data_IF_871181856451
#
_entry.id   IF_871181856451
#
_cell.length_a   1.000
_cell.length_b   1.000
_cell.length_c   1.000
_cell.angle_alpha   90.00
_cell.angle_beta   90.00
_cell.angle_gamma   90.00
#
_symmetry.space_group_name_H-M   'P 1'
#
loop_
_entity.id
_entity.type
_entity.pdbx_description
1 polymer ?
#
# COMPACT_ATOMS: atom_id res chain seq x y z
N UNK A 1 20.36 -23.43 -19.21
CA UNK A 1 21.03 -22.61 -18.11
C UNK A 1 20.34 -22.13 -17.42
N UNK A 2 19.91 -22.96 -16.11
CA UNK A 2 18.80 -22.32 -15.37
C UNK A 2 19.44 -21.15 -14.53
N UNK A 3 19.46 -19.52 -14.66
CA UNK A 3 19.90 -18.72 -13.85
C UNK A 3 19.18 -19.01 -12.24
N UNK A 4 19.94 -19.09 -11.64
CA UNK A 4 19.35 -18.92 -10.25
C UNK A 4 18.35 -18.39 -9.99
N UNK A 5 17.16 -18.23 -9.75
CA UNK A 5 16.09 -17.66 -9.52
C UNK A 5 16.58 -17.18 -7.87
N UNK A 6 17.28 -15.75 -8.00
CA UNK A 6 17.03 -15.28 -6.59
C UNK A 6 15.62 -15.00 -6.47
N UNK A 7 15.20 -15.72 -5.80
CA UNK A 7 13.60 -15.67 -5.25
C UNK A 7 13.01 -14.41 -5.73
N UNK A 8 11.97 -14.92 -6.68
CA UNK A 8 10.87 -14.59 -7.69
C UNK A 8 10.47 -13.35 -6.47
N UNK A 9 10.94 -12.15 -6.52
CA UNK A 9 10.59 -11.13 -5.54
C UNK A 9 9.15 -10.88 -5.90
N UNK A 10 8.87 -11.05 -6.82
CA UNK A 10 7.09 -10.72 -6.79
C UNK A 10 6.90 -12.68 -7.27
N UNK A 11 5.08 -12.71 -6.22
CA UNK A 11 4.71 -13.66 -6.52
C UNK A 11 3.46 -13.20 -7.54
N UNK A 12 3.01 -14.07 -8.43
CA UNK A 12 1.79 -13.54 -9.10
C UNK A 12 0.92 -14.55 -8.95
N UNK A 13 -0.29 -14.36 -8.20
CA UNK A 13 -1.22 -15.42 -7.57
C UNK A 13 -2.25 -16.00 -8.92
N UNK A 14 -2.51 -15.02 -9.69
CA UNK A 14 -3.15 -15.17 -10.93
C UNK A 14 -2.74 -14.66 -12.43
N UNK A 15 -2.38 -15.53 -13.67
CA UNK A 15 -2.34 -15.22 -14.60
C UNK A 15 -0.92 -15.15 -14.55
N UNK A 16 -0.18 -14.45 -15.63
CA UNK A 16 1.26 -14.23 -15.74
C UNK A 16 1.19 -12.70 -16.07
N UNK A 17 2.41 -12.27 -15.58
CA UNK A 17 2.90 -10.67 -16.09
C UNK A 17 3.35 -10.83 -16.93
N UNK A 18 2.84 -9.70 -18.30
CA UNK A 18 3.93 -9.41 -19.18
C UNK A 18 4.84 -8.26 -19.21
N UNK A 19 6.20 -8.89 -19.59
CA UNK A 19 7.20 -7.74 -19.47
C UNK A 19 7.11 -6.67 -19.12
N UNK A 20 6.03 -5.92 -19.80
CA UNK A 20 6.13 -4.40 -19.60
C UNK A 20 5.14 -4.28 -18.22
N UNK A 21 4.34 -5.01 -17.86
CA UNK A 21 3.92 -4.70 -16.59
C UNK A 21 4.91 -4.73 -15.51
N UNK A 22 5.37 -5.89 -15.72
CA UNK A 22 7.01 -6.19 -14.58
C UNK A 22 8.03 -4.85 -14.37
N UNK A 23 8.07 -4.41 -15.45
CA UNK A 23 8.92 -3.35 -16.07
C UNK A 23 7.88 -1.58 -15.24
N UNK A 24 6.96 -1.88 -15.27
CA UNK A 24 6.06 -1.09 -14.62
C UNK A 24 5.71 -1.11 -12.73
N UNK A 25 5.71 -2.04 -12.55
CA UNK A 25 6.20 -2.13 -10.85
C UNK A 25 7.76 -2.03 -10.77
N UNK A 26 8.27 -2.45 -11.58
CA UNK A 26 9.86 -2.31 -10.87
C UNK A 26 10.18 -0.49 -10.70
N UNK A 27 9.73 -0.08 -11.61
CA UNK A 27 9.86 1.38 -11.94
C UNK A 27 8.75 2.37 -10.70
N UNK A 28 8.22 2.19 -10.67
CA UNK A 28 6.51 2.76 -9.09
C UNK A 28 7.80 2.16 -8.37
N UNK A 29 8.39 0.96 -7.56
CA UNK A 29 9.36 0.76 -6.68
C UNK A 29 10.80 0.99 -6.45
N UNK A 30 11.29 1.53 -7.84
CA UNK A 30 12.03 1.89 -8.17
C UNK A 30 12.41 3.82 -7.46
N UNK A 31 11.12 4.40 -8.07
CA UNK A 31 10.60 5.71 -7.95
C UNK A 31 10.16 5.68 -6.79
N UNK A 32 9.62 5.08 -5.52
CA UNK A 32 9.22 5.21 -4.23
C UNK A 32 10.58 4.94 -3.18
N UNK A 33 11.56 3.67 -3.89
CA UNK A 33 12.94 3.95 -3.24
C UNK A 33 14.02 5.54 -3.19
N UNK A 34 13.73 6.11 -4.15
CA UNK A 34 14.48 6.98 -4.66
C UNK A 34 13.57 8.43 -3.62
N UNK A 35 12.25 8.38 -3.84
CA UNK A 35 11.72 9.11 -3.29
C UNK A 35 11.92 9.35 -1.69
N UNK A 36 13.00 9.92 -1.38
CA UNK A 36 13.03 10.66 0.47
C UNK A 36 11.69 11.26 1.02
N UNK A 37 11.11 10.11 1.83
CA UNK A 37 10.25 10.77 2.55
C UNK A 37 10.16 11.94 3.57
N UNK A 38 9.77 13.02 2.71
CA UNK A 38 10.02 14.27 3.64
C UNK A 38 9.18 13.77 4.88
N UNK A 39 10.37 14.70 6.28
CA UNK A 39 10.27 14.00 7.32
C UNK A 39 8.75 14.51 8.01
N UNK A 40 7.60 13.91 8.01
CA UNK A 40 6.32 14.10 8.64
C UNK A 40 6.58 15.77 9.50
N UNK A 41 5.62 16.20 9.07
CA UNK A 41 6.20 17.08 10.30
C UNK A 41 4.82 16.47 11.57
N UNK A 42 5.61 16.51 12.40
CA UNK A 42 4.83 15.92 13.82
C UNK A 42 3.62 17.05 13.93
N UNK A 43 2.50 16.22 13.03
CA UNK A 43 1.07 16.74 13.60
C UNK A 43 0.82 15.84 14.85
N UNK A 44 0.27 16.31 15.79
CA UNK A 44 0.34 15.76 17.06
C UNK A 44 -0.96 15.05 17.35
N UNK A 45 0.14 13.60 17.69
CA UNK A 45 -0.55 12.34 18.97
C UNK A 45 -0.78 11.04 17.85
N UNK A 46 0.37 10.15 18.03
CA UNK A 46 0.23 8.79 17.82
C UNK A 46 -0.69 7.87 18.44
N UNK A 47 -1.49 8.64 18.65
CA UNK A 47 -3.03 7.36 19.01
C UNK A 47 -3.95 7.54 18.06
N UNK A 48 -4.50 6.16 17.79
CA UNK A 48 -5.51 5.95 17.09
C UNK A 48 -6.80 6.77 18.28
N UNK A 49 -7.57 7.70 17.15
CA UNK A 49 -8.86 7.89 18.41
C UNK A 49 -9.53 7.30 18.02
N UNK A 50 -9.59 6.13 19.19
CA UNK A 50 -10.36 5.49 19.21
C UNK A 50 -12.00 6.49 19.68
N UNK A 51 -12.51 6.08 18.89
CA UNK A 51 -13.91 6.79 18.78
C UNK A 51 -15.01 6.47 19.69
N UNK A 52 -15.64 6.89 20.89
CA UNK A 52 -16.71 6.60 21.67
C UNK A 52 -18.23 6.03 20.34
N UNK A 53 -18.29 4.54 20.30
CA UNK A 53 -19.55 3.94 19.32
C UNK A 53 -20.57 4.70 19.81
N UNK A 54 -20.88 4.96 21.11
CA UNK A 54 -21.55 5.43 21.80
C UNK A 54 -22.35 6.91 21.57
N UNK A 55 -21.54 7.86 20.87
CA UNK A 55 -22.07 8.65 20.57
C UNK A 55 -21.79 8.87 18.29
N UNK A 56 -21.53 7.72 18.12
CA UNK A 56 -21.57 8.22 16.51
C UNK A 56 -22.81 6.98 16.10
N UNK A 57 -23.82 8.30 14.63
CA UNK A 57 -24.91 7.26 14.53
C UNK A 57 -24.76 5.64 13.91
N UNK A 58 -25.53 5.45 15.04
CA UNK A 58 -25.28 4.12 14.28
C UNK A 58 -25.45 2.88 13.11
N UNK A 59 -25.58 3.96 12.30
CA UNK A 59 -25.83 3.46 10.86
C UNK A 59 -25.14 4.18 10.06
N UNK A 60 -23.97 3.93 9.51
CA UNK A 60 -23.45 4.33 8.46
C UNK A 60 -23.84 3.88 6.99
N UNK A 61 -24.45 4.83 5.97
CA UNK A 61 -24.70 3.83 4.44
C UNK A 61 -23.88 2.84 4.31
N UNK A 62 -23.70 1.92 3.84
CA UNK A 62 -22.60 0.96 3.21
C UNK A 62 -21.85 1.16 2.17
N UNK A 63 -22.30 2.28 1.67
CA UNK A 63 -21.27 3.15 0.51
C UNK A 63 -20.86 4.09 0.82
N UNK A 64 -20.28 4.19 2.20
CA UNK A 64 -19.23 5.43 3.10
C UNK A 64 -18.22 4.58 3.12
N UNK A 65 -17.34 5.18 2.07
CA UNK A 65 -15.75 4.70 2.17
C UNK A 65 -14.73 5.84 3.13
N UNK A 66 -15.21 6.95 4.02
CA UNK A 66 -14.41 7.75 4.48
C UNK A 66 -14.86 7.92 6.15
N UNK A 67 -13.69 7.12 6.69
CA UNK A 67 -14.19 7.21 7.82
C UNK A 67 -13.32 8.09 8.96
#
# INVERSE_FOLDING_TARGET
>A
MSLTSAESVLRVEKGYADPEELAAITAVLMARAAAQPAAPARRGRDTAGWRRLERTPGFRAPHSWQG
#
